data_IF_610577183857
#
_entry.id   IF_610577183857
#
_cell.length_a   1.000
_cell.length_b   1.000
_cell.length_c   1.000
_cell.angle_alpha   90.00
_cell.angle_beta   90.00
_cell.angle_gamma   90.00
#
_symmetry.space_group_name_H-M   'P 1'
#
loop_
_entity.id
_entity.type
_entity.pdbx_description
1 polymer ?
#
# COMPACT_ATOMS: atom_id res chain seq x y z
N UNK A 1 11.17 14.74 -5.50
CA UNK A 1 11.91 13.49 -5.15
C UNK A 1 10.54 13.24 -4.11
N UNK A 2 10.26 12.46 -3.37
CA UNK A 2 9.41 11.52 -2.88
C UNK A 2 9.98 11.06 -1.13
N UNK A 3 9.95 11.69 -0.44
CA UNK A 3 10.92 11.43 0.96
C UNK A 3 9.65 11.16 2.01
N UNK A 4 9.68 9.97 2.98
CA UNK A 4 8.67 10.03 3.75
C UNK A 4 9.66 10.47 5.21
N UNK A 5 9.11 11.38 6.09
CA UNK A 5 9.10 11.74 7.78
C UNK A 5 8.66 11.48 8.71
N UNK A 6 9.12 11.18 9.80
CA UNK A 6 7.98 10.70 11.08
C UNK A 6 9.13 10.47 12.10
N UNK A 7 9.18 12.25 12.81
CA UNK A 7 9.31 12.21 14.64
C UNK A 7 8.60 11.72 15.31
N UNK A 8 8.85 11.15 16.42
CA UNK A 8 8.33 10.55 17.80
C UNK A 8 9.52 9.89 18.82
N UNK A 9 9.08 10.36 19.96
CA UNK A 9 9.48 9.81 21.31
C UNK A 9 9.02 8.94 21.94
N UNK A 10 9.82 7.93 22.25
CA UNK A 10 9.11 5.97 22.17
C UNK A 10 10.49 6.02 23.95
N UNK A 11 10.05 5.60 25.08
CA UNK A 11 11.04 5.36 25.83
C UNK A 11 10.71 3.82 25.89
N UNK A 12 11.74 2.94 25.88
CA UNK A 12 11.96 1.39 25.64
C UNK A 12 12.67 0.77 26.12
N UNK A 13 13.00 -0.31 26.96
CA UNK A 13 14.01 -0.95 27.28
C UNK A 13 15.35 -1.12 26.66
N UNK A 14 16.85 -1.85 26.97
CA UNK A 14 17.97 -2.25 26.53
C UNK A 14 17.14 -3.78 25.95
N UNK A 15 17.65 -3.77 24.53
CA UNK A 15 17.84 -4.66 23.66
C UNK A 15 16.27 -5.08 23.52
N UNK A 16 15.01 -4.58 23.98
CA UNK A 16 13.61 -4.97 23.58
C UNK A 16 13.85 -4.40 22.48
N UNK A 17 12.62 -4.88 21.24
CA UNK A 17 12.25 -4.31 19.66
C UNK A 17 11.23 -3.81 19.95
N UNK A 18 10.83 -2.49 19.52
CA UNK A 18 9.81 -1.83 19.52
C UNK A 18 9.73 -1.09 17.96
N UNK A 19 8.06 -1.50 17.49
CA UNK A 19 7.56 -1.47 16.50
C UNK A 19 6.90 0.29 16.82
N UNK A 20 7.68 1.39 16.11
CA UNK A 20 7.44 2.81 16.23
C UNK A 20 6.15 3.30 15.10
N UNK A 21 5.85 2.43 14.05
CA UNK A 21 5.08 2.33 13.30
C UNK A 21 4.85 1.79 11.86
N UNK A 22 4.13 2.10 11.09
CA UNK A 22 4.16 1.48 9.97
C UNK A 22 3.20 2.59 8.77
N UNK A 23 3.55 2.17 7.26
CA UNK A 23 2.71 3.21 6.59
C UNK A 23 2.25 1.65 5.76
N UNK A 24 0.71 1.61 5.61
CA UNK A 24 0.31 1.03 4.47
C UNK A 24 -0.50 2.03 2.93
N UNK A 25 0.17 1.70 2.30
CA UNK A 25 -0.76 2.20 1.08
C UNK A 25 -1.32 1.26 -0.36
N UNK A 26 -2.42 1.75 -0.20
CA UNK A 26 -3.61 0.96 -1.02
C UNK A 26 -3.70 1.59 -2.55
N UNK A 27 -3.49 1.29 -3.30
CA UNK A 27 -4.05 2.10 -4.79
C UNK A 27 -4.68 0.94 -5.59
N UNK A 28 -6.19 1.69 -5.54
CA UNK A 28 -7.14 0.85 -6.65
C UNK A 28 -7.24 1.70 -7.55
N UNK A 29 -6.95 0.71 -8.90
CA UNK A 29 -7.17 1.51 -10.25
C UNK A 29 -8.20 0.64 -10.75
N UNK A 30 -9.47 0.75 -10.87
CA UNK A 30 -10.31 0.26 -11.58
C UNK A 30 -10.22 1.14 -13.13
N UNK A 31 -10.66 0.59 -14.27
CA UNK A 31 -10.53 1.31 -15.74
C UNK A 31 -11.49 -0.10 -16.71
N UNK A 32 -12.19 0.57 -17.19
CA UNK A 32 -13.51 -0.25 -18.61
C UNK A 32 -13.27 0.65 -19.57
N UNK A 33 -12.87 -0.24 -21.07
CA UNK A 33 -12.65 0.27 -21.94
C UNK A 33 -13.43 -0.60 -22.88
N UNK A 34 -14.74 -0.11 -23.27
CA UNK A 34 -15.76 -0.72 -24.33
C UNK A 34 -15.63 -0.18 -25.30
N UNK A 35 -16.18 -0.98 -26.54
CA UNK A 35 -16.57 -0.96 -27.98
C UNK A 35 -18.27 -0.03 -27.42
N UNK A 36 -18.32 1.25 -28.37
CA UNK A 36 -19.50 2.22 -27.75
C UNK A 36 -20.48 1.20 -28.92
N UNK A 37 -22.13 1.47 -27.78
CA UNK A 37 -23.12 0.42 -28.30
C UNK A 37 -23.10 -0.94 -28.27
N UNK A 38 -21.68 -1.97 -28.53
CA UNK A 38 -21.85 -3.46 -28.55
C UNK A 38 -21.13 -3.76 -27.36
N UNK A 39 -20.64 -3.28 -26.08
CA UNK A 39 -20.36 -2.97 -24.92
C UNK A 39 -21.94 -3.00 -24.17
N UNK A 40 -22.52 -2.41 -24.82
CA UNK A 40 -23.75 -1.94 -23.60
C UNK A 40 -24.75 -3.46 -23.74
N UNK A 41 -24.88 -4.37 -25.06
CA UNK A 41 -25.56 -5.46 -24.92
C UNK A 41 -25.94 -6.26 -23.83
N UNK A 42 -26.61 -6.57 -23.19
CA UNK A 42 -26.78 -7.27 -21.77
C UNK A 42 -26.81 -8.86 -22.59
N UNK A 43 -25.54 -9.42 -21.61
CA UNK A 43 -25.03 -11.17 -21.98
C UNK A 43 -23.95 -10.88 -23.06
N UNK A 44 -24.32 -10.46 -24.12
CA UNK A 44 -23.13 -10.12 -24.51
C UNK A 44 -22.01 -9.29 -24.73
N UNK A 45 -22.05 -8.27 -24.28
CA UNK A 45 -21.41 -7.03 -23.70
C UNK A 45 -20.05 -7.37 -23.27
N UNK A 46 -20.11 -8.41 -22.62
CA UNK A 46 -18.83 -8.45 -21.40
C UNK A 46 -17.38 -9.24 -23.08
N UNK A 47 -18.03 -9.61 -24.21
CA UNK A 47 -17.29 -10.24 -25.40
C UNK A 47 -16.43 -8.89 -25.79
N UNK A 48 -17.21 -7.42 -26.05
CA UNK A 48 -17.07 -6.53 -26.55
C UNK A 48 -16.11 -5.31 -25.45
N UNK A 49 -16.31 -5.57 -24.13
CA UNK A 49 -15.12 -4.40 -23.05
C UNK A 49 -13.68 -5.44 -22.80
N UNK A 50 -13.03 -4.47 -22.05
CA UNK A 50 -12.26 -4.60 -21.34
C UNK A 50 -11.60 -4.36 -19.98
N UNK A 51 -12.46 -5.12 -19.12
CA UNK A 51 -11.92 -4.17 -17.81
C UNK A 51 -10.52 -4.32 -16.90
N UNK A 52 -9.90 -2.98 -16.87
CA UNK A 52 -8.58 -3.10 -16.04
C UNK A 52 -8.63 -3.18 -14.44
N UNK A 53 -8.43 -3.90 -14.06
CA UNK A 53 -8.47 -3.81 -12.50
C UNK A 53 -7.23 -4.02 -12.07
N UNK A 54 -6.96 -2.80 -11.36
CA UNK A 54 -5.11 -3.03 -10.81
C UNK A 54 -5.11 -2.66 -9.04
N UNK A 55 -5.00 -3.16 -8.71
CA UNK A 55 -4.63 -3.33 -7.03
C UNK A 55 -3.28 -3.54 -6.82
N UNK A 56 -2.52 -2.46 -5.54
CA UNK A 56 -1.32 -2.15 -5.16
C UNK A 56 -1.26 -2.02 -4.02
N UNK A 57 -0.48 -2.84 -3.35
CA UNK A 57 -0.45 -2.84 -1.74
C UNK A 57 1.12 -2.66 -1.29
N UNK A 58 1.04 -1.18 -0.58
CA UNK A 58 2.82 -1.29 -0.33
C UNK A 58 2.33 -1.17 1.69
N UNK A 59 3.12 -1.95 2.09
CA UNK A 59 3.48 -2.11 3.35
C UNK A 59 4.49 -1.55 3.97
N UNK A 60 5.07 -0.80 4.69
CA UNK A 60 6.34 -0.06 5.43
C UNK A 60 6.03 -0.42 6.98
N UNK A 61 7.23 -1.04 7.76
CA UNK A 61 7.20 -1.86 8.95
C UNK A 61 8.54 -0.58 9.49
N UNK A 62 8.45 -0.27 10.56
CA UNK A 62 10.12 0.22 11.14
C UNK A 62 9.97 0.06 12.49
N UNK A 63 11.32 -0.72 12.69
CA UNK A 63 11.86 -1.81 13.83
C UNK A 63 12.61 -0.68 14.70
N UNK A 64 12.68 -0.30 15.58
CA UNK A 64 13.93 0.32 16.22
C UNK A 64 14.25 -1.04 17.74
N UNK A 65 15.35 -2.16 17.43
CA UNK A 65 16.33 -2.13 18.88
C UNK A 65 17.31 -1.54 19.63
N UNK A 66 17.25 -0.47 20.48
CA UNK A 66 18.46 -0.27 21.24
C UNK A 66 19.62 -1.02 21.88
N UNK A 67 20.91 -0.49 21.72
CA UNK A 67 21.95 -1.23 22.69
C UNK A 67 22.50 -0.47 23.40
N UNK A 68 22.70 -0.75 24.93
CA UNK A 68 23.49 0.30 26.04
C UNK A 68 25.04 -0.78 25.91
N UNK A 69 25.84 0.55 25.33
CA UNK A 69 26.82 -0.01 25.36
C UNK A 69 27.72 0.33 26.97
N UNK A 70 28.26 0.24 27.78
CA UNK A 70 28.96 0.40 28.89
C UNK A 70 30.24 -0.11 28.34
N UNK A 71 31.56 0.93 29.11
CA UNK A 71 32.92 1.01 29.00
C UNK A 71 33.43 0.61 30.45
#
# INVERSE_FOLDING_TARGET
INTRYAETTVLIKNNETLVIGGFIEENKTDGVNKVPLLGDIPILGQFFRSNLNRNSRRELLVFITPKIVRN
#
